data_IF_083783936010
#
_entry.id   IF_083783936010
#
_cell.length_a   1.000
_cell.length_b   1.000
_cell.length_c   1.000
_cell.angle_alpha   90.00
_cell.angle_beta   90.00
_cell.angle_gamma   90.00
#
_symmetry.space_group_name_H-M   'P 1'
#
loop_
_entity.id
_entity.type
_entity.pdbx_description
1 polymer ?
#
# COMPACT_ATOMS: atom_id res chain seq x y z
N UNK A 1 10.03 -22.94 -31.31
CA UNK A 1 9.80 -22.97 -32.71
C UNK A 1 8.74 -21.99 -32.64
N UNK A 2 8.75 -20.81 -33.58
CA UNK A 2 7.49 -20.19 -33.86
C UNK A 2 6.47 -20.89 -34.24
N UNK A 3 5.23 -19.78 -34.31
CA UNK A 3 4.04 -20.34 -35.22
C UNK A 3 3.67 -20.21 -36.06
N UNK A 4 4.90 -19.39 -36.71
CA UNK A 4 4.85 -19.63 -38.03
C UNK A 4 5.28 -20.60 -38.75
N UNK A 5 6.45 -21.58 -38.04
CA UNK A 5 7.18 -22.61 -38.26
C UNK A 5 6.34 -23.83 -38.09
N UNK A 6 5.27 -23.79 -37.36
CA UNK A 6 4.44 -24.95 -36.98
C UNK A 6 3.17 -24.61 -38.30
N UNK A 7 3.09 -23.70 -38.53
CA UNK A 7 1.72 -23.45 -39.61
C UNK A 7 2.53 -23.74 -40.68
N UNK A 8 3.89 -23.43 -41.06
CA UNK A 8 4.69 -24.29 -42.42
C UNK A 8 4.27 -25.44 -42.62
N UNK A 9 4.78 -26.40 -41.51
CA UNK A 9 4.86 -27.76 -41.08
C UNK A 9 3.59 -28.43 -41.33
N UNK A 10 2.53 -27.47 -40.57
CA UNK A 10 1.02 -28.01 -41.25
C UNK A 10 1.04 -28.26 -42.86
N UNK A 11 1.20 -26.73 -43.09
CA UNK A 11 1.15 -27.20 -45.09
C UNK A 11 1.53 -27.67 -45.58
N UNK A 12 2.91 -28.32 -45.09
CA UNK A 12 3.54 -28.67 -46.08
C UNK A 12 3.04 -30.59 -46.09
N UNK A 13 2.64 -30.77 -44.38
CA UNK A 13 1.56 -32.10 -44.81
C UNK A 13 0.95 -32.39 -45.43
N UNK A 14 -0.47 -31.11 -45.37
CA UNK A 14 -1.16 -31.07 -46.12
C UNK A 14 -0.88 -30.99 -47.92
N UNK A 15 0.11 -30.31 -48.57
CA UNK A 15 0.67 -30.75 -50.00
C UNK A 15 1.26 -31.96 -49.91
N UNK A 16 1.30 -32.42 -49.16
CA UNK A 16 2.10 -34.10 -49.58
C UNK A 16 0.99 -34.72 -49.17
N UNK A 17 -0.23 -34.65 -49.28
CA UNK A 17 -1.24 -35.31 -49.17
C UNK A 17 -1.55 -36.41 -48.21
N UNK A 18 0.00 -36.14 -46.80
CA UNK A 18 -0.55 -36.84 -45.45
C UNK A 18 -1.39 -36.46 -44.82
N UNK A 19 -2.36 -35.60 -44.72
CA UNK A 19 -3.33 -34.63 -43.81
C UNK A 19 -4.50 -34.51 -44.99
N UNK A 20 -5.50 -34.88 -44.55
CA UNK A 20 -6.92 -34.00 -44.99
C UNK A 20 -7.34 -33.00 -44.75
N UNK A 21 -8.04 -31.98 -45.23
CA UNK A 21 -8.34 -30.50 -45.71
C UNK A 21 -8.97 -30.99 -43.95
N UNK A 22 -9.55 -31.49 -43.38
CA UNK A 22 -10.59 -31.38 -41.90
C UNK A 22 -9.62 -31.65 -40.91
N UNK A 23 -8.76 -32.17 -41.50
CA UNK A 23 -7.33 -32.79 -40.07
C UNK A 23 -6.63 -31.35 -40.37
N UNK A 24 -5.93 -30.60 -41.46
CA UNK A 24 -5.24 -29.26 -41.37
C UNK A 24 -6.27 -28.57 -40.95
N UNK A 25 -7.20 -28.23 -41.39
CA UNK A 25 -7.95 -27.00 -40.54
C UNK A 25 -8.43 -27.29 -39.16
N UNK A 26 -8.25 -28.48 -38.35
CA UNK A 26 -8.63 -28.84 -37.08
C UNK A 26 -7.23 -28.76 -36.24
N UNK A 27 -6.31 -28.98 -37.21
CA UNK A 27 -5.02 -28.52 -36.50
C UNK A 27 -4.32 -27.11 -36.26
N UNK A 28 -4.65 -26.23 -37.53
CA UNK A 28 -4.53 -24.91 -37.51
C UNK A 28 -5.36 -23.98 -37.01
N UNK A 29 -6.28 -24.68 -36.59
CA UNK A 29 -7.45 -23.96 -35.57
C UNK A 29 -6.70 -23.80 -34.09
N UNK A 30 -6.62 -25.63 -33.87
CA UNK A 30 -5.76 -25.74 -32.56
C UNK A 30 -4.51 -24.83 -32.21
N UNK A 31 -3.55 -25.06 -33.14
CA UNK A 31 -2.08 -23.92 -32.73
C UNK A 31 -2.47 -22.35 -32.56
N UNK A 32 -3.71 -22.11 -33.58
CA UNK A 32 -4.15 -20.36 -33.04
C UNK A 32 -5.05 -20.61 -31.40
N UNK A 33 -5.31 -20.93 -31.65
CA UNK A 33 -5.95 -21.17 -30.04
C UNK A 33 -4.84 -21.68 -28.72
N UNK A 34 -4.19 -22.31 -29.28
CA UNK A 34 -2.82 -22.33 -28.06
C UNK A 34 -2.29 -21.20 -27.67
N UNK A 35 -1.77 -20.22 -28.63
CA UNK A 35 -1.21 -19.21 -28.76
C UNK A 35 -1.66 -17.77 -28.52
N UNK A 36 -3.23 -18.05 -28.92
CA UNK A 36 -4.21 -16.69 -28.09
C UNK A 36 -4.39 -16.59 -26.39
N UNK A 37 -3.79 -16.18 -26.08
CA UNK A 37 -3.83 -16.13 -24.30
C UNK A 37 -5.59 -15.99 -24.04
N UNK A 38 -6.14 -16.94 -23.70
CA UNK A 38 -7.13 -17.55 -23.08
C UNK A 38 -7.83 -15.94 -23.09
N UNK A 39 -8.90 -15.85 -23.81
CA UNK A 39 -10.04 -14.38 -23.41
C UNK A 39 -10.16 -14.21 -21.96
N UNK A 40 -9.40 -13.40 -21.60
CA UNK A 40 -10.07 -13.12 -19.85
C UNK A 40 -11.67 -13.11 -20.40
N UNK A 41 -12.01 -14.04 -19.44
CA UNK A 41 -13.37 -13.83 -19.00
C UNK A 41 -14.04 -12.63 -18.59
N UNK A 42 -14.87 -11.93 -18.73
CA UNK A 42 -15.33 -10.72 -18.46
C UNK A 42 -15.66 -10.96 -16.62
N UNK A 43 -15.81 -12.09 -16.30
CA UNK A 43 -16.02 -12.98 -14.59
C UNK A 43 -14.42 -12.73 -13.98
N UNK A 44 -13.54 -12.86 -14.64
CA UNK A 44 -11.99 -13.11 -14.42
C UNK A 44 -11.39 -11.33 -14.29
N UNK A 45 -12.09 -10.65 -14.94
CA UNK A 45 -11.41 -9.52 -14.97
C UNK A 45 -12.25 -8.78 -13.81
N UNK A 46 -13.95 -8.80 -13.68
CA UNK A 46 -14.69 -8.20 -13.05
C UNK A 46 -13.98 -8.71 -11.22
N UNK A 47 -13.67 -9.73 -11.33
CA UNK A 47 -13.33 -10.37 -10.23
C UNK A 47 -12.03 -9.68 -9.49
N UNK A 48 -10.85 -9.43 -10.52
CA UNK A 48 -9.83 -8.99 -10.05
C UNK A 48 -9.89 -7.28 -9.61
N UNK A 49 -10.51 -6.41 -10.24
CA UNK A 49 -11.07 -5.54 -9.97
C UNK A 49 -12.13 -4.98 -8.66
N UNK A 50 -12.41 -6.08 -8.22
CA UNK A 50 -13.73 -6.28 -6.81
C UNK A 50 -12.21 -6.32 -5.93
N UNK A 51 -11.51 -7.56 -6.31
CA UNK A 51 -10.56 -7.91 -5.31
C UNK A 51 -9.19 -6.34 -4.93
N UNK A 52 -8.83 -5.55 -6.05
CA UNK A 52 -8.00 -4.88 -5.68
C UNK A 52 -8.78 -3.41 -4.64
N UNK A 53 -10.17 -3.04 -5.08
CA UNK A 53 -11.39 -2.44 -4.59
C UNK A 53 -11.02 -2.69 -3.01
N UNK A 54 -11.34 -3.73 -2.51
CA UNK A 54 -11.30 -4.71 -1.37
C UNK A 54 -10.21 -3.84 -0.94
N UNK A 55 -9.21 -4.52 -1.42
CA UNK A 55 -7.63 -3.93 -1.22
C UNK A 55 -7.22 -2.61 -0.54
N UNK A 56 -7.88 -1.68 -1.45
CA UNK A 56 -7.59 -0.24 -1.46
C UNK A 56 -8.49 -0.23 -0.59
N UNK A 57 -9.82 0.01 -0.01
CA UNK A 57 -10.59 -0.08 0.99
C UNK A 57 -10.12 -0.06 2.24
N UNK A 58 -9.61 -1.39 2.27
CA UNK A 58 -8.63 -1.66 3.39
C UNK A 58 -7.40 -0.91 4.11
N UNK A 59 -6.42 -0.23 3.04
CA UNK A 59 -5.54 0.15 2.95
C UNK A 59 -5.97 1.66 3.62
N UNK A 60 -6.71 1.66 3.24
CA UNK A 60 -7.13 3.34 3.55
C UNK A 60 -7.94 3.61 5.15
N UNK A 61 -8.92 2.23 5.52
CA UNK A 61 -8.58 2.01 6.80
C UNK A 61 -7.87 1.70 7.65
N UNK A 62 -7.22 0.82 7.49
CA UNK A 62 -6.04 0.93 8.11
C UNK A 62 -4.71 1.79 8.33
N UNK A 63 -4.63 2.69 7.43
CA UNK A 63 -4.15 3.85 7.11
C UNK A 63 -4.67 5.08 8.27
N UNK A 64 -5.87 4.80 7.95
CA UNK A 64 -6.88 5.54 8.97
C UNK A 64 -6.25 5.85 10.26
N UNK A 65 -6.45 3.94 10.73
CA UNK A 65 -6.05 3.79 12.13
C UNK A 65 -4.98 3.67 12.92
N UNK A 66 -3.95 3.48 11.65
CA UNK A 66 -2.73 4.00 12.29
C UNK A 66 -2.26 5.51 12.65
N UNK A 67 -3.05 6.40 11.92
CA UNK A 67 -2.78 7.81 12.57
C UNK A 67 -3.95 7.78 13.83
N UNK A 68 -5.14 7.54 13.94
CA UNK A 68 -5.81 7.57 14.74
C UNK A 68 -6.08 6.93 16.01
N UNK A 69 -4.98 5.90 16.17
CA UNK A 69 -4.35 4.84 17.45
C UNK A 69 -3.83 5.59 18.07
N UNK A 70 -2.95 6.59 17.77
CA UNK A 70 -2.03 7.56 18.46
C UNK A 70 -2.70 8.17 19.88
N UNK A 71 -4.17 8.27 19.70
CA UNK A 71 -5.15 8.61 20.82
C UNK A 71 -5.18 7.89 21.76
N UNK A 72 -4.57 6.61 21.42
CA UNK A 72 -4.88 5.02 22.63
C UNK A 72 -3.90 5.95 24.07
N UNK A 73 -3.13 6.74 23.69
CA UNK A 73 -2.26 7.67 24.84
C UNK A 73 -3.03 8.38 25.70
N UNK A 74 -4.39 8.51 25.60
CA UNK A 74 -4.93 9.64 26.16
C UNK A 74 -6.12 8.58 27.50
N UNK A 75 -6.36 7.19 27.40
CA UNK A 75 -6.77 6.02 27.62
C UNK A 75 -5.97 5.38 28.37
N UNK A 76 -4.52 4.91 28.02
CA UNK A 76 -3.48 4.25 28.98
C UNK A 76 -2.00 5.27 28.27
N UNK A 77 -1.38 5.86 29.52
CA UNK A 77 0.18 5.83 29.25
C UNK A 77 0.79 4.88 28.16
N UNK A 78 1.68 5.71 27.14
CA UNK A 78 2.60 4.90 26.57
C UNK A 78 1.04 4.31 25.04
N UNK A 79 0.10 3.75 25.26
CA UNK A 79 -1.07 3.27 24.17
C UNK A 79 -0.47 3.99 23.08
N UNK A 80 -0.43 5.41 23.29
CA UNK A 80 -0.39 5.94 21.68
C UNK A 80 1.23 5.87 20.90
N UNK A 81 2.11 5.51 21.62
CA UNK A 81 3.35 5.00 21.07
C UNK A 81 3.10 3.52 20.69
N UNK A 82 2.90 3.09 21.27
CA UNK A 82 2.58 1.15 20.31
C UNK A 82 1.61 0.98 20.08
N UNK A 83 0.40 1.01 20.41
CA UNK A 83 -0.83 0.99 19.38
C UNK A 83 -0.79 0.66 17.68
N UNK A 84 0.08 2.45 17.47
CA UNK A 84 0.16 2.66 15.96
C UNK A 84 1.42 1.93 15.30
N UNK A 85 2.48 1.51 16.46
CA UNK A 85 3.42 0.90 15.31
C UNK A 85 3.23 -0.63 15.46
N UNK A 86 2.55 -1.22 16.55
CA UNK A 86 1.96 -2.39 16.10
C UNK A 86 0.78 -2.86 15.16
N UNK A 87 0.11 -1.82 14.88
CA UNK A 87 -0.68 -1.77 13.73
C UNK A 87 -0.15 -2.05 12.55
N UNK A 88 0.63 -0.76 12.27
CA UNK A 88 1.67 -0.83 11.24
C UNK A 88 2.47 -2.09 10.67
N UNK A 89 3.20 -2.61 11.96
CA UNK A 89 3.64 -3.87 11.93
C UNK A 89 3.58 -5.05 11.44
N UNK A 90 1.95 -5.46 11.74
CA UNK A 90 0.67 -6.13 11.37
C UNK A 90 0.91 -6.55 10.03
N UNK A 91 0.23 -5.08 9.92
CA UNK A 91 -0.50 -4.97 8.38
C UNK A 91 0.20 -4.63 7.04
N UNK A 92 1.72 -4.14 6.98
CA UNK A 92 2.61 -3.77 6.04
C UNK A 92 2.65 -4.64 5.22
N UNK A 93 2.92 -5.91 5.53
CA UNK A 93 3.32 -7.31 4.54
C UNK A 93 1.92 -7.90 3.83
N UNK A 94 0.77 -7.49 4.23
CA UNK A 94 -0.68 -7.39 3.71
C UNK A 94 -0.96 -6.34 2.61
N UNK A 95 -0.62 -4.80 3.44
CA UNK A 95 -1.10 -3.76 2.64
C UNK A 95 -0.37 -3.25 2.63
N UNK A 96 0.74 -3.24 1.34
CA UNK A 96 1.65 -2.40 1.14
C UNK A 96 1.42 -1.09 1.04
N UNK A 97 0.81 -0.51 0.89
CA UNK A 97 0.35 0.98 0.25
C UNK A 97 0.14 1.28 2.35
N UNK A 98 0.00 0.71 2.87
CA UNK A 98 -0.29 1.46 4.67
C UNK A 98 1.46 1.79 5.14
N UNK A 99 2.69 1.42 4.43
CA UNK A 99 3.88 1.79 4.70
C UNK A 99 4.43 2.71 4.97
N UNK A 100 3.60 3.72 3.96
CA UNK A 100 4.20 5.28 3.98
C UNK A 100 3.39 5.94 5.35
N UNK A 101 2.42 5.72 5.84
CA UNK A 101 1.50 6.15 7.10
C UNK A 101 2.36 5.30 8.14
N UNK A 102 2.87 4.34 8.55
CA UNK A 102 3.47 3.87 9.15
C UNK A 102 5.00 4.70 9.29
N UNK A 103 5.35 4.96 8.60
CA UNK A 103 6.79 5.40 8.65
C UNK A 103 6.63 7.41 8.98
N UNK A 104 5.48 7.46 8.63
CA UNK A 104 5.25 8.99 8.33
C UNK A 104 4.89 9.31 10.03
N UNK A 105 3.99 8.20 10.50
CA UNK A 105 3.33 8.07 12.54
C UNK A 105 4.76 7.74 13.02
N UNK A 106 6.02 6.99 12.56
CA UNK A 106 6.76 6.61 13.80
C UNK A 106 7.44 7.65 13.39
N UNK A 107 7.98 8.08 12.28
CA UNK A 107 8.72 10.02 12.57
C UNK A 107 8.19 10.72 13.17
N UNK A 108 7.09 11.26 13.34
CA UNK A 108 6.05 11.99 14.28
C UNK A 108 6.37 11.48 15.68
N UNK A 109 6.06 10.14 16.21
CA UNK A 109 5.99 10.01 17.57
C UNK A 109 7.30 10.01 17.65
N UNK A 110 8.43 9.82 17.47
CA UNK A 110 9.81 9.90 17.31
C UNK A 110 10.00 11.42 17.78
N UNK A 111 9.79 12.30 17.04
CA UNK A 111 10.14 13.71 17.18
C UNK A 111 9.31 14.47 18.39
N UNK A 112 7.50 13.80 18.32
CA UNK A 112 6.95 14.33 18.87
C UNK A 112 8.05 14.40 21.08
N UNK A 113 8.34 12.77 20.95
CA UNK A 113 8.77 12.57 21.94
C UNK A 113 10.23 13.39 22.70
N UNK A 114 11.02 13.93 21.16
CA UNK A 114 12.31 14.10 21.77
C UNK A 114 11.34 15.75 21.60
N UNK A 115 10.82 16.39 21.36
CA UNK A 115 10.25 17.81 21.57
C UNK A 115 9.88 18.06 22.74
N UNK A 116 9.11 16.85 23.53
CA UNK A 116 8.19 16.94 24.46
C UNK A 116 9.95 16.58 25.52
N UNK A 117 10.71 15.73 25.75
CA UNK A 117 12.12 15.77 26.73
C UNK A 117 12.45 17.23 26.49
N UNK A 118 12.96 17.95 25.34
CA UNK A 118 13.56 18.95 25.32
C UNK A 118 12.75 20.10 25.63
N UNK A 119 11.45 19.79 26.07
CA UNK A 119 10.62 21.20 26.35
C UNK A 119 10.49 20.96 27.99
N UNK A 120 10.15 19.96 28.12
CA UNK A 120 10.19 19.65 29.75
C UNK A 120 11.38 20.17 30.33
N UNK A 121 13.04 19.96 29.63
CA UNK A 121 14.22 20.37 29.84
C UNK A 121 14.32 22.39 29.99
N UNK A 122 13.78 22.62 29.01
CA UNK A 122 13.39 24.23 29.00
C UNK A 122 12.41 25.04 29.70
N UNK A 123 11.89 24.24 30.26
CA UNK A 123 10.42 24.42 31.59
C UNK A 123 11.55 25.43 32.95
N UNK A 124 13.03 24.37 33.10
CA UNK A 124 13.62 25.25 34.19
C UNK A 124 14.14 26.33 33.73
N UNK A 125 14.07 26.83 32.56
CA UNK A 125 14.30 28.20 32.17
C UNK A 125 12.96 29.20 31.53
N UNK A 126 11.67 28.75 32.59
CA UNK A 126 10.44 29.53 31.81
C UNK A 126 9.67 29.16 30.56
N UNK A 127 10.74 29.11 29.39
CA UNK A 127 10.18 28.78 27.83
C UNK A 127 9.61 27.59 27.72
N UNK A 128 10.07 26.49 28.33
CA UNK A 128 9.41 24.98 28.26
C UNK A 128 7.76 24.94 28.06
N UNK A 129 7.35 25.87 29.07
CA UNK A 129 5.33 25.68 29.09
C UNK A 129 5.09 25.75 27.94
N UNK A 130 5.16 27.27 27.12
CA UNK A 130 4.33 27.72 25.51
C UNK A 130 5.12 26.45 24.60
N UNK A 131 5.65 25.63 24.95
CA UNK A 131 6.32 24.84 24.12
C UNK A 131 5.24 23.67 23.99
N UNK A 132 5.54 23.26 25.35
CA UNK A 132 4.44 22.23 25.74
C UNK A 132 3.28 21.90 25.16
N UNK A 133 2.61 23.77 25.67
CA UNK A 133 1.06 23.67 25.05
C UNK A 133 0.62 23.40 23.33
N UNK A 134 2.24 24.20 22.72
CA UNK A 134 2.21 24.16 21.48
C UNK A 134 2.06 22.67 21.10
N UNK A 135 3.18 21.69 21.77
CA UNK A 135 3.07 20.43 21.47
C UNK A 135 1.86 19.72 21.19
N UNK A 136 1.46 19.45 22.36
CA UNK A 136 0.01 19.39 23.05
C UNK A 136 -1.03 19.35 22.23
N UNK A 137 -1.22 20.59 21.10
CA UNK A 137 -2.15 21.12 20.21
C UNK A 137 -1.88 20.25 18.98
N UNK A 138 -0.57 20.03 18.57
CA UNK A 138 -0.25 19.25 17.41
C UNK A 138 -0.37 18.50 17.48
N UNK A 139 0.02 17.85 19.18
CA UNK A 139 -0.47 16.40 18.91
C UNK A 139 -1.62 15.44 18.60
N UNK A 140 -2.81 16.07 18.69
CA UNK A 140 -4.09 16.18 18.63
C UNK A 140 -4.61 16.79 16.71
N UNK A 141 -4.27 17.96 16.64
CA UNK A 141 -4.23 17.93 14.93
C UNK A 141 -3.69 17.70 13.99
N UNK A 142 -2.75 16.82 14.03
CA UNK A 142 -1.80 16.04 13.19
C UNK A 142 -2.27 14.48 12.94
N UNK A 143 -2.76 14.04 13.97
CA UNK A 143 -3.05 13.22 13.59
C UNK A 143 -4.53 12.86 12.85
N UNK A 144 -5.80 13.92 13.91
CA UNK A 144 -6.87 14.11 12.99
C UNK A 144 -6.15 14.46 11.42
N UNK A 145 -5.84 14.98 10.87
CA UNK A 145 -5.55 15.23 9.60
C UNK A 145 -4.66 14.07 8.66
N UNK A 146 -3.79 13.37 9.53
CA UNK A 146 -3.35 12.19 9.05
C UNK A 146 -4.32 11.40 8.52
N UNK A 147 -5.17 10.90 9.87
CA UNK A 147 -6.45 9.96 9.73
C UNK A 147 -7.31 10.66 8.41
N UNK A 148 -7.41 12.01 8.47
CA UNK A 148 -8.47 11.85 7.27
C UNK A 148 -8.03 12.15 6.07
N UNK A 149 -7.07 12.20 5.48
CA UNK A 149 -6.35 12.52 4.28
C UNK A 149 -6.01 10.85 4.28
N UNK A 150 -5.29 9.89 5.48
CA UNK A 150 -5.55 8.46 4.68
C UNK A 150 -6.78 7.88 4.88
N UNK A 151 -7.90 8.37 4.89
CA UNK A 151 -9.10 8.04 4.80
C UNK A 151 -9.46 8.33 2.82
N UNK A 152 -9.08 9.60 2.43
CA UNK A 152 -8.73 9.85 1.15
C UNK A 152 -8.32 9.11 0.24
N UNK A 153 -6.86 8.43 0.89
CA UNK A 153 -5.92 7.78 0.22
C UNK A 153 -4.91 7.99 0.15
N UNK A 154 -4.04 9.55 0.74
CA UNK A 154 -3.29 10.28 0.49
C UNK A 154 -2.15 10.07 2.03
N UNK A 155 -1.24 9.81 1.37
CA UNK A 155 -0.39 9.84 2.18
C UNK A 155 0.05 10.97 2.92
N UNK A 156 0.06 11.18 4.30
CA UNK A 156 0.30 12.57 4.87
C UNK A 156 1.60 12.84 5.71
N UNK A 157 2.59 13.76 5.06
CA UNK A 157 3.59 13.55 5.95
C UNK A 157 3.59 15.25 7.33
N UNK A 158 3.66 14.74 8.80
CA UNK A 158 4.15 15.51 9.38
C UNK A 158 4.78 16.37 9.35
N UNK A 159 4.26 17.80 9.68
CA UNK A 159 4.72 19.23 9.54
C UNK A 159 5.70 18.80 10.92
N UNK A 160 7.09 19.56 10.76
CA UNK A 160 8.10 19.04 11.73
C UNK A 160 8.23 18.12 12.16
N UNK A 161 8.27 16.84 11.63
CA UNK A 161 8.59 15.08 11.81
C UNK A 161 10.35 15.50 11.19
N UNK A 162 11.01 14.76 12.18
CA UNK A 162 12.56 14.55 12.00
C UNK A 162 12.35 13.33 11.17
N UNK A 163 12.76 13.32 10.42
CA UNK A 163 12.73 11.72 9.24
C UNK A 163 13.87 10.90 9.51
N UNK A 164 13.71 9.90 10.42
CA UNK A 164 14.62 8.72 10.72
C UNK A 164 14.47 7.60 9.65
N UNK A 165 12.98 7.77 9.22
CA UNK A 165 12.40 6.81 8.19
C UNK A 165 12.59 7.52 6.98
N UNK A 166 13.04 7.26 5.87
CA UNK A 166 12.88 8.00 4.68
C UNK A 166 11.76 6.84 3.64
N UNK A 167 11.32 7.49 2.87
CA UNK A 167 10.72 7.05 1.58
C UNK A 167 11.88 6.30 0.88
N UNK A 168 11.06 4.88 0.59
CA UNK A 168 12.53 4.26 -0.49
C UNK A 168 12.32 4.83 -1.55
N UNK A 169 11.68 5.92 -2.55
CA UNK A 169 11.49 6.43 -3.70
C UNK A 169 11.72 7.84 -3.55
N UNK A 170 12.42 7.92 -2.52
CA UNK A 170 12.38 9.59 -2.11
C UNK A 170 14.33 10.29 -2.27
#
# INVERSE_FOLDING_TARGET
>A
MSLADEIAKLQELYRSGALSEAEFQAAKARLIASESPPPRSSAGTFAAFAGNANIDSQTRTWAMLIHLTQFAGHVAPLAGLVVPIVLWQIKKNELPGIDVHGRNVANWILSELIYAVVSVLLCFVVVGVPLLIALGILSIVFPIIGGVKAASGEAWRYPLSIRFFSDPEA
#
